data_IF_775795186567
#
_entry.id   IF_775795186567
#
_cell.length_a   1.000
_cell.length_b   1.000
_cell.length_c   1.000
_cell.angle_alpha   90.00
_cell.angle_beta   90.00
_cell.angle_gamma   90.00
#
_symmetry.space_group_name_H-M   'P 1'
#
loop_
_entity.id
_entity.type
_entity.pdbx_description
1 polymer ?
#
# COMPACT_ATOMS: atom_id res chain seq x y z
N UNK A 1 5.70 -0.88 -6.10
CA UNK A 1 4.62 -1.56 -6.83
C UNK A 1 3.25 -0.99 -6.52
N UNK A 2 3.11 -0.14 -5.50
CA UNK A 2 1.84 0.47 -5.13
C UNK A 2 1.71 1.86 -5.76
N UNK A 3 0.47 2.35 -5.86
CA UNK A 3 0.19 3.69 -6.43
C UNK A 3 -0.51 4.59 -5.41
N UNK A 4 -1.35 4.01 -4.55
CA UNK A 4 -2.13 4.74 -3.53
C UNK A 4 -2.71 3.79 -2.51
N UNK A 5 -3.44 4.33 -1.52
CA UNK A 5 -4.15 3.55 -0.50
C UNK A 5 -5.15 2.56 -1.12
N UNK A 6 -5.94 3.02 -2.09
CA UNK A 6 -6.90 2.21 -2.84
C UNK A 6 -6.24 0.96 -3.45
N UNK A 7 -5.01 1.12 -3.94
CA UNK A 7 -4.26 0.05 -4.58
C UNK A 7 -3.86 -1.05 -3.58
N UNK A 8 -4.07 -0.78 -2.29
CA UNK A 8 -3.79 -1.67 -1.19
C UNK A 8 -4.90 -1.65 -0.14
N UNK A 9 -6.15 -1.37 -0.53
CA UNK A 9 -7.30 -1.30 0.39
C UNK A 9 -7.40 -2.52 1.30
N UNK A 10 -6.94 -3.67 0.80
CA UNK A 10 -6.94 -4.93 1.56
C UNK A 10 -6.15 -4.81 2.87
N UNK A 11 -5.11 -3.96 2.89
CA UNK A 11 -4.31 -3.70 4.07
C UNK A 11 -5.12 -2.86 5.06
N UNK A 12 -5.00 -3.23 6.34
CA UNK A 12 -5.64 -2.51 7.44
C UNK A 12 -5.44 -0.99 7.33
N UNK A 13 -4.18 -0.57 7.18
CA UNK A 13 -3.79 0.83 6.99
C UNK A 13 -2.36 0.93 6.42
N UNK A 14 -2.03 0.00 5.52
CA UNK A 14 -0.69 -0.19 4.95
C UNK A 14 0.43 -0.29 5.99
N UNK A 15 1.67 -0.32 5.52
CA UNK A 15 2.84 -0.48 6.38
C UNK A 15 3.22 0.84 7.03
N UNK A 16 3.46 1.87 6.21
CA UNK A 16 3.92 3.18 6.69
C UNK A 16 2.86 4.25 6.43
N UNK A 17 2.42 4.41 5.19
CA UNK A 17 1.38 5.37 4.86
C UNK A 17 0.77 5.23 3.46
N UNK A 18 1.43 4.50 2.56
CA UNK A 18 0.83 4.07 1.29
C UNK A 18 1.54 2.85 0.73
N UNK A 19 2.86 2.74 0.92
CA UNK A 19 3.69 1.69 0.35
C UNK A 19 5.08 1.77 0.97
N UNK A 20 5.80 0.64 1.09
CA UNK A 20 7.20 0.64 1.51
C UNK A 20 7.97 -0.43 0.75
N UNK A 21 9.23 -0.19 0.42
CA UNK A 21 10.07 -1.15 -0.31
C UNK A 21 9.42 -1.65 -1.62
N UNK A 22 8.57 -0.82 -2.24
CA UNK A 22 7.83 -1.23 -3.42
C UNK A 22 6.83 -2.35 -3.16
N UNK A 23 6.50 -2.64 -1.90
CA UNK A 23 5.65 -3.77 -1.48
C UNK A 23 4.60 -3.27 -0.49
N UNK A 24 3.34 -3.59 -0.75
CA UNK A 24 2.24 -3.18 0.11
C UNK A 24 1.90 -4.27 1.13
N UNK A 25 2.04 -3.96 2.43
CA UNK A 25 1.80 -4.91 3.52
C UNK A 25 1.24 -4.22 4.76
N UNK A 26 0.19 -4.75 5.37
CA UNK A 26 -0.42 -4.19 6.58
C UNK A 26 0.48 -4.47 7.79
N UNK A 27 0.72 -3.46 8.63
CA UNK A 27 1.47 -3.60 9.89
C UNK A 27 0.98 -4.77 10.74
#
# INVERSE_FOLDING_TARGET
ACVTHEDCTLLCYDTIGTCVDGKCKCM
#
